data_IF_108103411924
#
_entry.id   IF_108103411924
#
_cell.length_a   1.000
_cell.length_b   1.000
_cell.length_c   1.000
_cell.angle_alpha   90.00
_cell.angle_beta   90.00
_cell.angle_gamma   90.00
#
_symmetry.space_group_name_H-M   'P 1'
#
loop_
_entity.id
_entity.type
_entity.pdbx_description
1 polymer ?
#
# COMPACT_ATOMS: atom_id res chain seq x y z
N UNK A 1 1.34 -3.53 -17.50
CA UNK A 1 1.35 -2.60 -16.83
C UNK A 1 3.37 -2.37 -16.45
N UNK A 2 3.56 -0.95 -16.40
CA UNK A 2 5.11 -1.09 -15.67
C UNK A 2 5.18 -1.57 -14.07
N UNK A 3 6.21 -2.52 -14.00
CA UNK A 3 6.78 -2.25 -12.89
C UNK A 3 6.75 -1.12 -11.72
N UNK A 4 6.70 -1.09 -10.99
CA UNK A 4 6.96 0.51 -9.61
C UNK A 4 8.57 0.04 -9.39
N UNK A 5 9.65 0.72 -10.04
CA UNK A 5 10.89 1.25 -9.46
C UNK A 5 10.96 1.94 -8.12
N UNK A 6 11.86 1.75 -7.28
CA UNK A 6 11.41 2.38 -5.75
C UNK A 6 12.20 3.43 -6.35
N UNK A 7 12.20 5.01 -5.12
CA UNK A 7 12.60 6.29 -5.66
C UNK A 7 13.45 6.80 -4.56
N UNK A 8 13.95 7.40 -4.52
CA UNK A 8 14.35 8.49 -3.67
C UNK A 8 13.16 9.41 -3.01
N UNK A 9 12.55 9.69 -3.87
CA UNK A 9 11.14 10.36 -3.84
C UNK A 9 10.42 9.49 -2.89
N UNK A 10 9.85 8.56 -2.88
CA UNK A 10 9.17 7.97 -1.86
C UNK A 10 9.54 7.74 -0.16
N UNK A 11 10.96 8.37 -0.22
CA UNK A 11 11.40 8.31 0.69
C UNK A 11 11.36 8.98 1.85
N UNK A 12 10.32 8.60 3.00
CA UNK A 12 9.16 9.62 4.10
C UNK A 12 10.54 9.73 5.57
N UNK A 13 12.06 9.66 5.38
CA UNK A 13 13.10 9.74 5.89
C UNK A 13 12.86 9.24 7.39
N UNK A 14 11.86 8.08 7.17
CA UNK A 14 12.08 6.90 8.39
C UNK A 14 11.81 5.99 8.11
N UNK A 15 13.33 5.10 8.19
CA UNK A 15 14.08 3.90 7.41
C UNK A 15 12.88 2.97 7.79
N UNK A 16 12.42 2.66 9.15
CA UNK A 16 11.14 1.47 8.85
C UNK A 16 10.23 1.87 7.85
N UNK A 17 10.02 3.22 7.67
CA UNK A 17 8.34 3.23 7.09
C UNK A 17 8.77 2.61 5.10
N UNK A 18 10.23 3.70 5.20
CA UNK A 18 10.77 3.58 3.58
C UNK A 18 10.60 2.04 3.44
N UNK A 19 11.35 0.90 4.28
CA UNK A 19 11.34 -0.88 4.35
C UNK A 19 9.93 -1.01 4.07
N UNK A 20 8.91 -0.85 4.86
CA UNK A 20 7.88 -0.99 4.52
C UNK A 20 6.93 -0.76 3.31
N UNK A 21 7.27 0.75 2.87
CA UNK A 21 6.88 1.10 1.34
C UNK A 21 7.41 0.18 0.22
N UNK A 22 8.87 0.08 0.59
CA UNK A 22 9.44 -0.57 -0.79
C UNK A 22 8.80 -2.38 -0.90
N UNK A 23 8.25 -2.63 0.65
CA UNK A 23 7.96 -4.31 0.43
C UNK A 23 6.26 -4.19 -0.33
N UNK A 24 5.99 -3.62 0.47
CA UNK A 24 4.52 -2.91 -0.45
C UNK A 24 4.53 -2.72 -1.88
N UNK A 25 5.29 -2.22 -2.47
CA UNK A 25 5.80 -1.83 -4.14
C UNK A 25 6.34 -3.15 -4.53
N UNK A 26 7.07 -3.96 -3.39
CA UNK A 26 7.51 -5.23 -4.27
C UNK A 26 6.12 -6.59 -4.52
N UNK A 27 5.72 -6.19 -3.39
CA UNK A 27 4.05 -7.18 -3.65
C UNK A 27 3.45 -7.25 -4.83
N UNK A 28 2.91 -5.44 -5.22
CA UNK A 28 2.46 -5.29 -6.46
C UNK A 28 3.11 -5.62 -7.42
N UNK A 29 4.92 -5.43 -7.63
CA UNK A 29 5.15 -5.82 -8.37
C UNK A 29 5.25 -7.10 -9.01
N UNK A 30 5.15 -7.84 -7.88
CA UNK A 30 4.32 -9.49 -7.62
C UNK A 30 3.16 -9.90 -8.48
N UNK A 31 2.31 -8.47 -8.40
CA UNK A 31 1.04 -9.00 -8.94
C UNK A 31 1.03 -8.59 -10.32
N UNK A 32 1.77 -7.65 -10.70
CA UNK A 32 1.81 -7.54 -11.94
C UNK A 32 2.45 -8.12 -13.04
N UNK A 33 3.73 -8.91 -12.39
CA UNK A 33 4.38 -9.78 -13.18
C UNK A 33 3.50 -11.50 -13.31
N UNK A 34 2.13 -11.70 -12.30
CA UNK A 34 1.57 -13.15 -12.54
C UNK A 34 0.57 -12.61 -12.69
N UNK A 35 0.39 -11.55 -13.10
CA UNK A 35 -0.88 -11.00 -14.22
C UNK A 35 -0.36 -10.96 -15.59
N UNK A 36 0.66 -10.79 -16.16
CA UNK A 36 1.15 -11.41 -17.48
C UNK A 36 1.46 -12.79 -17.74
N UNK A 37 1.41 -13.55 -17.10
CA UNK A 37 1.09 -15.20 -17.14
C UNK A 37 -0.26 -15.71 -17.00
N UNK A 38 -0.87 -17.06 -17.55
CA UNK A 38 -1.93 -17.62 -17.35
C UNK A 38 -1.30 -18.46 -16.17
N UNK A 39 -1.73 -17.47 -15.22
CA UNK A 39 -1.60 -17.60 -13.19
C UNK A 39 -3.05 -18.05 -12.77
N UNK A 40 -2.78 -19.46 -12.22
CA UNK A 40 -4.07 -19.77 -11.42
C UNK A 40 -4.71 -18.62 -10.32
N UNK A 41 -5.73 -19.03 -10.38
CA UNK A 41 -6.63 -17.81 -9.83
C UNK A 41 -6.36 -17.80 -7.81
N UNK A 42 -5.87 -18.88 -7.79
CA UNK A 42 -5.72 -19.24 -6.06
C UNK A 42 -4.53 -18.18 -6.08
N UNK A 43 -3.38 -18.05 -6.37
CA UNK A 43 -2.29 -17.69 -6.60
C UNK A 43 -2.45 -16.45 -6.43
N UNK A 44 -3.21 -16.08 -7.67
CA UNK A 44 -4.08 -14.19 -7.12
C UNK A 44 -4.47 -14.02 -5.95
N UNK A 45 -4.90 -15.06 -5.47
CA UNK A 45 -6.10 -14.39 -4.62
C UNK A 45 -5.17 -14.71 -3.03
N UNK A 46 -4.12 -15.80 -2.89
CA UNK A 46 -3.32 -15.83 -1.86
C UNK A 46 -2.29 -14.25 -1.75
N UNK A 47 -2.03 -13.70 -3.01
CA UNK A 47 -0.89 -12.84 -3.06
C UNK A 47 -1.53 -11.38 -3.06
N UNK A 48 -2.75 -11.48 -3.07
CA UNK A 48 -3.52 -10.48 -2.98
C UNK A 48 -3.65 -9.90 -1.19
N UNK A 49 -4.29 -11.29 -0.29
CA UNK A 49 -4.77 -11.40 1.17
C UNK A 49 -2.86 -10.93 1.17
N UNK A 50 -1.97 -11.82 1.16
CA UNK A 50 -0.64 -11.31 1.72
C UNK A 50 -0.16 -9.73 1.86
N UNK A 51 -0.59 -9.32 0.65
CA UNK A 51 -0.71 -7.91 0.06
C UNK A 51 -1.54 -6.94 1.41
N UNK A 52 -2.83 -7.36 1.32
CA UNK A 52 -3.65 -6.59 2.02
C UNK A 52 -3.42 -6.82 3.63
N UNK A 53 -3.07 -7.81 4.04
CA UNK A 53 -2.61 -7.97 5.38
C UNK A 53 -0.97 -7.04 6.01
N UNK A 54 0.20 -7.21 4.77
CA UNK A 54 0.52 -6.61 5.20
C UNK A 54 1.03 -4.95 4.82
N UNK A 55 -0.29 -4.72 4.10
CA UNK A 55 -0.68 -2.75 4.68
C UNK A 55 -1.19 -2.87 5.83
N UNK A 56 -2.52 -3.77 6.21
CA UNK A 56 -2.72 -3.06 7.85
C UNK A 56 -1.59 -3.82 8.47
N UNK A 57 -0.17 -4.22 8.38
CA UNK A 57 0.65 -4.00 9.33
C UNK A 57 1.16 -2.37 9.23
N UNK A 58 1.58 -2.23 8.27
CA UNK A 58 2.23 -1.00 7.87
C UNK A 58 1.48 0.08 7.92
N UNK A 59 -0.13 0.17 8.02
CA UNK A 59 -0.73 1.63 8.33
C UNK A 59 -1.07 1.79 10.04
N UNK A 60 -0.63 0.47 10.59
CA UNK A 60 -0.58 0.33 12.32
C UNK A 60 0.36 1.18 12.82
N UNK A 61 1.58 0.61 11.89
CA UNK A 61 3.34 0.81 12.24
C UNK A 61 2.77 2.69 12.07
N UNK A 62 2.59 3.17 10.90
CA UNK A 62 2.41 4.66 10.67
C UNK A 62 1.48 5.38 11.85
N UNK A 63 -0.03 5.11 11.99
CA UNK A 63 -0.94 5.11 12.79
C UNK A 63 -0.56 5.24 14.51
N UNK A 64 0.36 4.43 14.96
CA UNK A 64 0.92 4.36 15.72
C UNK A 64 2.16 5.35 15.78
N UNK A 65 2.71 5.46 14.72
CA UNK A 65 4.09 6.81 15.30
C UNK A 65 3.41 8.21 15.38
N UNK A 66 2.04 8.00 14.56
CA UNK A 66 1.53 9.73 14.24
C UNK A 66 0.41 9.80 15.88
N UNK A 67 0.45 8.66 16.48
CA UNK A 67 -0.69 8.40 17.66
C UNK A 67 0.61 9.16 18.72
N UNK A 68 1.87 8.51 18.76
CA UNK A 68 2.95 8.74 19.77
C UNK A 68 3.52 10.39 19.39
N UNK A 69 3.72 10.88 19.05
CA UNK A 69 4.43 11.97 18.06
C UNK A 69 3.27 13.57 18.23
N UNK A 70 1.88 12.75 18.35
CA UNK A 70 0.76 14.10 17.84
C UNK A 70 0.25 14.63 16.86
N UNK A 71 0.73 13.87 15.59
CA UNK A 71 0.24 14.49 14.43
C UNK A 71 -0.82 14.79 13.97
N UNK A 72 -1.02 16.08 13.41
CA UNK A 72 -2.46 16.58 13.63
C UNK A 72 -3.56 16.15 12.83
N UNK A 73 -3.01 15.64 11.68
CA UNK A 73 -3.74 14.82 10.35
C UNK A 73 -3.49 13.53 10.48
N UNK A 74 -3.83 13.00 11.74
CA UNK A 74 -3.74 11.43 11.85
C UNK A 74 -5.11 11.17 11.32
N UNK A 75 -6.14 11.71 11.95
CA UNK A 75 -7.63 11.09 11.63
C UNK A 75 -8.12 11.22 10.11
N UNK A 76 -7.77 11.62 9.33
CA UNK A 76 -7.63 11.98 7.64
C UNK A 76 -6.96 10.89 6.94
N UNK A 77 -5.71 10.74 7.66
CA UNK A 77 -4.84 9.67 7.08
C UNK A 77 -5.27 8.20 7.31
N UNK A 78 -6.03 8.30 8.44
CA UNK A 78 -6.80 6.76 9.07
C UNK A 78 -7.80 6.17 8.01
N UNK A 79 -8.24 7.34 7.71
CA UNK A 79 -9.71 6.65 7.09
C UNK A 79 -9.21 6.81 5.39
N UNK A 80 -8.36 6.67 4.81
CA UNK A 80 -7.78 6.86 3.75
C UNK A 80 -7.31 5.19 3.69
N UNK A 81 -6.23 5.31 4.67
CA UNK A 81 -6.25 3.29 5.14
C UNK A 81 -7.12 2.43 5.21
N UNK A 82 -8.31 2.73 5.69
CA UNK A 82 -9.89 1.71 6.00
C UNK A 82 -9.90 1.73 4.58
N UNK A 83 -10.41 2.93 4.16
CA UNK A 83 -10.83 3.10 2.65
C UNK A 83 -10.29 2.13 1.81
N UNK A 84 -8.48 2.24 1.73
CA UNK A 84 -8.21 1.33 0.98
C UNK A 84 -7.97 -0.38 1.32
N UNK A 85 -7.91 -0.51 2.56
CA UNK A 85 -8.31 -1.97 3.07
C UNK A 85 -9.48 -2.34 2.56
N UNK A 86 -10.63 -1.68 2.64
CA UNK A 86 -12.40 -2.04 2.70
C UNK A 86 -12.56 -2.11 0.77
N UNK A 87 -11.91 -1.39 0.11
CA UNK A 87 -12.13 -1.58 -1.44
C UNK A 87 -11.19 -2.85 -1.78
N UNK A 88 -9.49 -2.82 -1.45
CA UNK A 88 -8.90 -4.28 -1.69
C UNK A 88 -10.14 -5.40 -1.30
N UNK A 89 -10.48 -5.42 -0.14
CA UNK A 89 -11.42 -6.69 0.10
C UNK A 89 -12.92 -6.81 -0.65
N UNK A 90 -13.27 -5.77 -1.11
CA UNK A 90 -14.36 -5.70 -1.97
C UNK A 90 -14.07 -6.25 -3.17
N UNK A 91 -12.99 -5.59 -4.05
CA UNK A 91 -12.38 -6.08 -4.83
C UNK A 91 -12.56 -7.93 -4.88
N UNK A 92 -12.07 -8.78 -4.03
CA UNK A 92 -12.39 -9.48 -3.61
C UNK A 92 -13.48 -10.60 -3.38
N UNK A 93 -14.28 -9.70 -2.77
CA UNK A 93 -16.03 -9.97 -2.61
C UNK A 93 -16.06 -10.34 -4.03
N UNK A 94 -15.88 -9.02 -4.96
CA UNK A 94 -16.74 -8.84 -6.03
C UNK A 94 -16.63 -9.74 -7.37
N UNK A 95 -15.43 -10.70 -6.85
CA UNK A 95 -14.41 -11.68 -8.44
C UNK A 95 -15.59 -13.07 -8.12
N UNK A 96 -16.51 -12.95 -7.29
CA UNK A 96 -17.52 -14.13 -7.74
C UNK A 96 -17.74 -14.58 -8.53
N UNK A 97 -17.50 -13.29 -9.46
CA UNK A 97 -18.10 -13.53 -10.89
C UNK A 97 -17.34 -14.32 -11.80
N UNK A 98 -16.23 -14.78 -11.36
CA UNK A 98 -15.07 -15.52 -12.24
C UNK A 98 -13.96 -16.02 -12.12
N UNK A 99 -13.08 -16.54 -11.65
CA UNK A 99 -12.05 -16.87 -11.90
C UNK A 99 -10.91 -16.03 -12.62
N UNK A 100 -11.02 -15.58 -13.44
CA UNK A 100 -10.10 -15.20 -14.56
C UNK A 100 -9.94 -13.54 -14.33
N UNK A 101 -8.81 -13.48 -14.23
CA UNK A 101 -8.17 -11.98 -13.75
C UNK A 101 -8.33 -11.30 -12.66
N UNK A 102 -7.22 -11.27 -11.90
CA UNK A 102 -6.62 -9.98 -11.06
C UNK A 102 -7.14 -8.99 -12.58
N UNK A 103 -7.96 -8.04 -11.84
CA UNK A 103 -8.66 -6.86 -13.18
C UNK A 103 -7.55 -5.69 -13.31
N UNK A 104 -7.16 -5.49 -14.64
CA UNK A 104 -6.36 -4.44 -14.60
C UNK A 104 -6.64 -3.27 -14.08
N UNK A 105 -8.14 -2.95 -13.68
CA UNK A 105 -8.40 -1.83 -12.72
C UNK A 105 -8.13 -2.00 -11.13
N UNK A 106 -7.68 -3.54 -10.94
CA UNK A 106 -7.62 -3.38 -9.43
C UNK A 106 -5.93 -3.31 -9.16
N UNK A 107 -5.17 -3.38 -10.45
CA UNK A 107 -3.70 -3.25 -10.13
C UNK A 107 -3.32 -1.90 -10.54
N UNK A 108 -4.17 -1.61 -11.17
CA UNK A 108 -4.04 0.11 -11.83
C UNK A 108 -4.43 1.18 -10.08
N UNK A 109 -5.70 0.25 -9.58
CA UNK A 109 -6.26 1.14 -8.01
C UNK A 109 -4.99 1.17 -7.33
N UNK A 110 -4.58 -0.22 -7.01
CA UNK A 110 -3.47 -0.52 -5.98
C UNK A 110 -2.16 0.06 -6.25
N UNK A 111 -1.78 0.22 -7.45
CA UNK A 111 -0.23 0.72 -7.96
C UNK A 111 -0.58 2.33 -7.71
N UNK A 112 -1.53 2.53 -8.48
CA UNK A 112 -2.24 4.41 -8.05
C UNK A 112 -2.55 5.35 -6.78
N UNK A 113 -2.96 4.32 -5.77
CA UNK A 113 -3.56 4.20 -4.71
C UNK A 113 -1.88 4.69 -4.05
N UNK A 114 -1.30 3.73 -4.06
CA UNK A 114 -0.04 3.42 -2.84
C UNK A 114 1.09 4.86 -3.11
N UNK A 115 1.17 4.79 -4.85
CA UNK A 115 2.31 5.43 -4.85
C UNK A 115 1.82 7.14 -4.76
N UNK A 116 0.53 7.40 -5.15
CA UNK A 116 -0.40 8.79 -4.75
C UNK A 116 -0.54 8.90 -2.97
N UNK A 117 -0.62 8.10 -2.35
CA UNK A 117 -0.68 8.39 -1.42
C UNK A 117 0.83 8.93 -0.31
N UNK A 118 1.52 7.66 -0.45
CA UNK A 118 3.47 8.02 -0.42
C UNK A 118 3.55 9.19 -0.65
N UNK A 119 3.28 10.00 -1.80
CA UNK A 119 3.83 11.03 -2.69
C UNK A 119 2.82 12.08 -1.93
N UNK A 120 1.80 11.87 -1.73
CA UNK A 120 0.92 13.34 -1.08
C UNK A 120 0.55 13.13 0.12
N UNK A 121 0.24 11.99 1.02
CA UNK A 121 -0.26 12.05 2.86
C UNK A 121 0.65 11.61 3.82
N UNK A 122 1.86 10.64 3.31
CA UNK A 122 3.26 10.50 3.83
C UNK A 122 3.83 11.21 3.85
N UNK A 123 3.92 12.02 2.66
CA UNK A 123 4.90 12.61 2.48
C UNK A 123 4.70 13.99 3.75
N UNK A 124 3.77 14.16 3.76
CA UNK A 124 3.54 15.55 4.95
C UNK A 124 4.04 15.16 6.43
N UNK A 125 4.00 13.67 6.59
CA UNK A 125 4.71 13.78 8.04
C UNK A 125 6.14 13.79 8.22
N UNK A 126 7.00 13.60 6.92
CA UNK A 126 8.35 13.79 7.31
C UNK A 126 8.91 14.66 7.47
N UNK A 127 8.29 15.81 7.47
CA UNK A 127 9.47 16.89 8.22
C UNK A 127 8.66 16.81 9.82
N UNK A 128 7.83 16.65 10.01
CA UNK A 128 7.52 16.33 10.90
C UNK A 128 7.86 15.24 12.16
N UNK A 129 8.36 14.22 11.61
CA UNK A 129 8.55 13.09 12.19
C UNK A 129 10.42 13.00 12.08
N UNK A 130 10.95 14.04 11.42
CA UNK A 130 12.15 14.21 11.42
C UNK A 130 12.34 15.35 12.65
N UNK A 131 11.63 16.38 12.48
CA UNK A 131 11.01 17.56 13.89
C UNK A 131 11.40 16.44 15.26
N UNK A 132 10.77 15.33 15.61
CA UNK A 132 10.64 14.46 16.43
C UNK A 132 11.79 13.38 16.78
N UNK A 133 12.92 13.48 16.23
CA UNK A 133 14.35 12.56 15.32
C UNK A 133 14.09 11.29 15.12
N UNK A 134 12.81 10.82 13.98
CA UNK A 134 12.70 10.34 13.69
C UNK A 134 14.02 9.73 12.54
N UNK A 135 14.33 8.96 12.25
CA UNK A 135 15.15 8.33 11.03
C UNK A 135 15.11 6.98 10.43
#
# INVERSE_FOLDING_TARGET
>A
MEIITWKNEFSVGVKEMDEQHKKLIGMINRLIKEQKVLTEPQTIADLLTEMTDYAQVHFRAEEYLMAEYGYEHKSEQEKQHQEFIDKTIAFYSASDLGPNLLSTALLDYLRTWLIGHILKEDMKYKDFFKSKGLS
#
